data_IF_330796280847
#
_entry.id   IF_330796280847
#
_cell.length_a   1.000
_cell.length_b   1.000
_cell.length_c   1.000
_cell.angle_alpha   90.00
_cell.angle_beta   90.00
_cell.angle_gamma   90.00
#
_symmetry.space_group_name_H-M   'P 1'
#
loop_
_entity.id
_entity.type
_entity.pdbx_description
1 polymer ?
#
# COMPACT_ATOMS: atom_id res chain seq x y z
N UNK A 1 17.58 -2.89 -41.94
CA UNK A 1 15.64 -2.11 -41.55
C UNK A 1 15.30 -2.45 -40.20
N UNK A 2 15.54 -1.80 -39.45
CA UNK A 2 14.67 -1.64 -38.14
C UNK A 2 13.72 -2.58 -38.14
N UNK A 3 13.32 -3.42 -36.48
CA UNK A 3 12.61 -3.85 -36.20
C UNK A 3 11.39 -3.40 -36.21
N UNK A 4 10.08 -3.08 -37.53
CA UNK A 4 9.08 -2.51 -37.52
C UNK A 4 7.88 -3.89 -36.51
N UNK A 5 6.80 -2.51 -35.81
CA UNK A 5 5.87 -3.62 -35.85
C UNK A 5 4.88 -3.81 -36.44
N UNK A 6 4.68 -4.79 -37.28
CA UNK A 6 3.50 -5.26 -38.01
C UNK A 6 2.16 -5.74 -37.36
N UNK A 7 1.18 -5.80 -37.75
CA UNK A 7 -0.08 -5.55 -37.20
C UNK A 7 -0.42 -7.09 -37.69
N UNK A 8 -1.02 -7.66 -36.47
CA UNK A 8 -1.62 -9.07 -36.61
C UNK A 8 -2.75 -9.36 -38.18
N UNK A 9 -3.69 -8.35 -38.36
CA UNK A 9 -4.22 -8.24 -39.38
C UNK A 9 -3.40 -8.46 -40.76
N UNK A 10 -2.57 -7.78 -40.88
CA UNK A 10 -1.60 -7.52 -42.00
C UNK A 10 -0.81 -9.04 -42.38
N UNK A 11 -0.43 -9.46 -41.38
CA UNK A 11 0.00 -10.64 -41.44
C UNK A 11 -0.77 -12.02 -41.60
N UNK A 12 -2.53 -12.18 -41.63
CA UNK A 12 -3.29 -12.52 -41.40
C UNK A 12 -3.54 -12.72 -43.09
N UNK A 13 -3.60 -11.31 -43.58
CA UNK A 13 -4.02 -10.80 -44.92
C UNK A 13 -3.05 -11.79 -45.39
N UNK A 14 -1.56 -11.42 -45.54
CA UNK A 14 -0.51 -11.80 -46.18
C UNK A 14 -0.80 -13.77 -46.46
N UNK A 15 -1.20 -14.11 -45.12
CA UNK A 15 -0.99 -15.78 -45.46
C UNK A 15 -2.19 -16.08 -46.45
N UNK A 16 -3.43 -15.24 -45.96
CA UNK A 16 -4.68 -15.53 -47.01
C UNK A 16 -4.31 -15.69 -48.40
N UNK A 17 -3.22 -14.54 -48.62
CA UNK A 17 -3.31 -14.78 -50.38
C UNK A 17 -1.75 -15.84 -50.49
N UNK A 18 -1.03 -15.63 -49.70
CA UNK A 18 -0.20 -17.42 -50.03
C UNK A 18 -1.24 -18.71 -49.83
N UNK A 19 -2.11 -18.80 -49.59
CA UNK A 19 -3.18 -19.85 -49.37
C UNK A 19 -4.29 -20.19 -51.11
N UNK A 20 -4.46 -18.62 -50.98
CA UNK A 20 -5.01 -18.69 -52.39
C UNK A 20 -3.95 -18.71 -54.09
N UNK A 21 -2.72 -19.30 -53.56
CA UNK A 21 -1.96 -19.55 -54.53
C UNK A 21 -1.00 -18.38 -54.91
N UNK A 22 -0.92 -17.28 -54.50
CA UNK A 22 -0.07 -16.17 -54.75
C UNK A 22 1.54 -16.17 -54.57
N UNK A 23 2.06 -15.74 -55.52
CA UNK A 23 3.67 -16.10 -55.64
C UNK A 23 4.28 -14.69 -54.09
N UNK A 24 5.27 -15.60 -53.44
CA UNK A 24 5.58 -15.19 -52.39
C UNK A 24 6.55 -13.88 -52.70
N UNK A 25 6.90 -13.53 -53.81
CA UNK A 25 7.58 -12.53 -54.47
C UNK A 25 6.98 -11.09 -54.03
N UNK A 26 5.58 -11.50 -55.20
CA UNK A 26 4.75 -10.52 -55.14
C UNK A 26 3.75 -10.10 -53.73
N UNK A 27 3.51 -10.94 -53.14
CA UNK A 27 2.90 -10.84 -51.25
C UNK A 27 4.14 -9.98 -50.90
N UNK A 28 5.81 -10.39 -50.83
CA UNK A 28 6.24 -9.25 -50.24
C UNK A 28 6.49 -7.79 -50.61
N UNK A 29 6.10 -7.84 -52.03
CA UNK A 29 6.48 -6.35 -52.94
C UNK A 29 4.63 -5.97 -52.48
N UNK A 30 3.86 -6.20 -52.12
CA UNK A 30 2.83 -5.85 -52.05
C UNK A 30 2.35 -5.15 -50.40
N UNK A 31 3.12 -5.94 -49.74
CA UNK A 31 3.10 -5.76 -48.09
C UNK A 31 4.56 -5.22 -47.62
N UNK A 32 5.60 -4.78 -48.32
CA UNK A 32 6.52 -4.36 -48.09
C UNK A 32 6.96 -5.11 -47.01
N UNK A 33 7.51 -6.38 -47.25
CA UNK A 33 7.97 -7.09 -46.49
C UNK A 33 8.82 -8.40 -46.77
N UNK A 34 9.82 -8.91 -45.77
CA UNK A 34 10.87 -9.67 -46.28
C UNK A 34 10.20 -11.06 -46.32
N UNK A 35 10.70 -12.08 -47.56
CA UNK A 35 10.64 -13.38 -47.22
C UNK A 35 10.74 -13.94 -46.70
N UNK A 36 11.61 -13.94 -45.43
CA UNK A 36 12.06 -14.47 -44.66
C UNK A 36 11.09 -14.38 -43.38
N UNK A 37 10.36 -13.48 -43.34
CA UNK A 37 8.88 -12.94 -42.60
C UNK A 37 7.66 -13.58 -42.66
N UNK A 38 7.52 -13.61 -44.00
CA UNK A 38 6.41 -14.49 -44.44
C UNK A 38 6.49 -15.92 -44.47
N UNK A 39 7.49 -16.68 -44.64
CA UNK A 39 7.95 -18.02 -43.93
C UNK A 39 7.73 -17.98 -42.80
N UNK A 40 8.35 -17.23 -41.84
CA UNK A 40 8.25 -17.36 -39.87
C UNK A 40 6.53 -16.86 -39.75
N UNK A 41 5.87 -16.55 -40.16
CA UNK A 41 4.62 -16.24 -39.97
C UNK A 41 4.02 -17.63 -40.63
N UNK A 42 3.93 -18.29 -41.61
CA UNK A 42 3.80 -19.64 -42.36
C UNK A 42 3.86 -20.37 -41.36
N UNK A 43 5.08 -20.60 -41.01
CA UNK A 43 5.78 -21.81 -39.83
C UNK A 43 5.17 -21.61 -38.45
N UNK A 44 4.81 -20.60 -37.83
CA UNK A 44 4.25 -20.17 -36.60
C UNK A 44 2.77 -20.43 -36.78
N UNK A 45 2.34 -20.13 -38.11
CA UNK A 45 0.57 -20.25 -38.37
C UNK A 45 0.26 -21.81 -38.35
N UNK A 46 1.41 -22.98 -39.52
CA UNK A 46 1.10 -24.21 -39.44
C UNK A 46 1.36 -24.54 -38.08
N UNK A 47 2.14 -24.25 -37.18
CA UNK A 47 2.67 -25.16 -35.77
C UNK A 47 1.41 -24.53 -34.69
N UNK A 48 0.80 -23.24 -34.68
CA UNK A 48 0.17 -22.58 -33.64
C UNK A 48 -1.67 -22.18 -33.67
N UNK A 49 -1.61 -22.33 -35.26
CA UNK A 49 -2.92 -21.85 -35.64
C UNK A 49 -3.16 -20.45 -35.55
N UNK A 50 -2.21 -19.62 -35.27
CA UNK A 50 -2.27 -18.19 -35.55
C UNK A 50 -1.06 -17.69 -35.87
N UNK A 51 -1.22 -16.44 -35.89
CA UNK A 51 0.01 -15.62 -36.72
C UNK A 51 0.78 -14.80 -35.54
N UNK A 52 0.15 -14.83 -34.09
CA UNK A 52 1.13 -14.46 -32.99
C UNK A 52 1.69 -15.62 -32.32
N UNK A 53 2.91 -15.69 -32.58
CA UNK A 53 3.38 -16.63 -31.52
C UNK A 53 3.05 -16.73 -30.17
N UNK A 54 2.55 -17.59 -29.75
CA UNK A 54 2.21 -17.73 -28.32
C UNK A 54 3.23 -17.67 -27.50
N UNK A 55 3.10 -16.71 -25.94
CA UNK A 55 3.98 -16.23 -25.24
C UNK A 55 4.85 -17.60 -24.62
N UNK A 56 6.09 -17.69 -24.86
CA UNK A 56 6.77 -18.87 -24.47
C UNK A 56 6.94 -19.19 -22.74
N UNK A 57 6.23 -20.59 -22.53
CA UNK A 57 6.10 -20.63 -21.38
C UNK A 57 6.65 -20.25 -20.25
N UNK A 58 8.09 -20.00 -20.38
CA UNK A 58 9.23 -19.53 -19.62
C UNK A 58 9.28 -17.78 -20.18
N UNK A 59 8.44 -17.01 -19.61
CA UNK A 59 8.41 -15.93 -19.32
C UNK A 59 8.94 -15.02 -18.27
N UNK A 60 10.52 -14.50 -17.40
CA UNK A 60 10.47 -13.87 -16.29
C UNK A 60 11.84 -13.91 -16.54
N UNK A 61 12.72 -12.92 -15.66
CA UNK A 61 13.75 -13.34 -14.64
C UNK A 61 13.06 -13.95 -13.73
N UNK A 62 14.24 -14.81 -13.56
CA UNK A 62 14.21 -15.83 -12.01
C UNK A 62 13.95 -15.09 -10.76
N UNK A 63 12.77 -15.08 -10.17
CA UNK A 63 12.96 -14.87 -8.78
C UNK A 63 13.67 -15.42 -7.91
N UNK A 64 14.65 -14.36 -7.45
CA UNK A 64 15.84 -14.62 -6.61
C UNK A 64 15.43 -15.17 -5.63
N UNK A 65 13.99 -14.70 -4.77
CA UNK A 65 13.87 -15.83 -3.91
C UNK A 65 12.78 -16.68 -4.28
N UNK A 66 13.03 -18.07 -4.07
CA UNK A 66 12.82 -19.28 -4.44
C UNK A 66 11.47 -19.80 -2.87
N UNK A 67 10.69 -20.84 -3.14
CA UNK A 67 9.62 -21.04 -2.04
C UNK A 67 10.33 -21.08 -0.95
N UNK A 68 11.50 -22.05 -1.04
CA UNK A 68 12.03 -22.02 0.29
C UNK A 68 12.79 -20.89 1.76
N UNK A 69 13.03 -19.49 0.66
CA UNK A 69 13.09 -18.25 0.60
C UNK A 69 11.86 -17.65 1.25
N UNK A 70 10.52 -17.81 0.71
CA UNK A 70 9.32 -17.36 1.41
C UNK A 70 8.53 -17.88 2.45
N UNK A 71 9.49 -18.93 2.56
CA UNK A 71 9.05 -19.82 4.00
C UNK A 71 9.96 -19.24 5.15
N UNK A 72 10.45 -18.97 4.97
CA UNK A 72 11.35 -18.54 5.75
C UNK A 72 11.14 -16.94 6.07
N UNK A 73 11.15 -16.06 5.29
CA UNK A 73 10.36 -14.94 5.65
C UNK A 73 8.95 -14.60 6.17
N UNK A 74 7.84 -15.99 6.02
CA UNK A 74 7.11 -16.35 6.52
C UNK A 74 6.91 -16.38 8.26
N UNK A 75 8.29 -17.39 8.21
CA UNK A 75 8.25 -17.42 9.48
C UNK A 75 9.32 -16.40 10.70
N UNK A 76 9.75 -15.91 9.92
CA UNK A 76 10.28 -14.41 10.69
C UNK A 76 9.43 -13.66 10.62
N UNK A 77 8.16 -13.15 10.15
CA UNK A 77 6.94 -12.40 10.13
C UNK A 77 6.06 -12.78 11.58
N UNK A 78 5.97 -14.08 11.42
CA UNK A 78 5.53 -14.80 12.53
C UNK A 78 6.18 -14.60 13.56
N UNK A 79 7.03 -14.63 13.79
CA UNK A 79 8.07 -14.08 14.77
C UNK A 79 8.40 -12.78 15.46
N UNK A 80 8.63 -11.90 14.70
CA UNK A 80 8.44 -10.73 14.61
C UNK A 80 7.84 -9.94 13.23
N UNK A 81 6.60 -9.53 13.79
CA UNK A 81 5.95 -8.82 12.54
C UNK A 81 5.96 -7.40 12.33
N UNK A 82 6.92 -7.07 13.02
CA UNK A 82 7.84 -5.43 12.91
C UNK A 82 9.04 -5.59 12.37
N UNK A 83 9.46 -6.29 11.68
CA UNK A 83 10.69 -6.28 11.12
C UNK A 83 10.69 -5.71 9.59
N UNK A 84 11.97 -4.57 9.30
CA UNK A 84 12.46 -3.58 8.46
C UNK A 84 12.83 -4.49 7.55
N UNK A 85 12.82 -4.01 6.31
CA UNK A 85 12.72 -4.32 4.84
C UNK A 85 14.85 -5.10 4.71
N UNK A 86 15.12 -4.55 5.37
CA UNK A 86 16.98 -4.30 5.54
C UNK A 86 17.14 -5.24 6.73
N UNK A 87 16.82 -5.33 7.88
CA UNK A 87 16.82 -6.63 8.84
C UNK A 87 16.17 -8.03 8.04
N UNK A 88 15.17 -7.72 7.21
CA UNK A 88 14.66 -9.30 6.71
C UNK A 88 15.65 -9.07 5.10
N UNK A 89 16.36 -8.85 4.77
CA UNK A 89 17.25 -8.72 3.94
C UNK A 89 18.82 -9.15 4.48
N UNK A 90 18.89 -8.65 5.80
CA UNK A 90 20.18 -9.35 6.47
C UNK A 90 20.09 -10.77 6.96
N UNK A 91 18.73 -11.45 7.07
CA UNK A 91 17.75 -12.48 7.55
C UNK A 91 18.37 -13.57 6.13
N UNK A 92 17.85 -12.67 5.02
CA UNK A 92 18.55 -13.37 4.04
C UNK A 92 19.56 -13.68 3.72
N UNK A 93 20.12 -12.83 3.67
CA UNK A 93 21.84 -12.66 3.59
C UNK A 93 22.49 -13.99 4.10
N UNK A 94 22.13 -14.08 5.46
CA UNK A 94 22.53 -14.58 6.56
C UNK A 94 22.37 -16.20 6.94
N UNK A 95 20.92 -16.34 6.32
CA UNK A 95 20.62 -17.92 6.65
C UNK A 95 20.09 -18.54 5.36
N UNK A 96 20.18 -17.43 4.29
CA UNK A 96 20.10 -18.28 2.98
C UNK A 96 20.68 -18.06 1.50
N UNK A 97 21.75 -17.16 1.92
CA UNK A 97 22.87 -16.88 1.05
C UNK A 97 21.96 -15.53 0.29
N UNK A 98 20.97 -15.62 0.21
CA UNK A 98 20.28 -14.78 -0.83
C UNK A 98 20.76 -13.43 -0.64
N UNK A 99 21.55 -13.04 -1.63
CA UNK A 99 21.51 -10.90 -1.79
C UNK A 99 20.24 -10.33 -2.51
N UNK A 100 19.11 -9.67 -1.89
CA UNK A 100 18.71 -9.15 -2.85
C UNK A 100 18.25 -7.66 -2.58
N UNK A 101 18.00 -7.17 -3.48
CA UNK A 101 17.92 -5.83 -3.16
C UNK A 101 16.12 -5.11 -2.49
N UNK A 102 16.08 -4.23 -1.93
CA UNK A 102 15.22 -3.92 -1.07
C UNK A 102 14.27 -3.28 -2.24
N UNK A 103 14.37 -2.89 -3.36
CA UNK A 103 13.19 -2.78 -4.60
C UNK A 103 12.55 -3.99 -5.07
N UNK A 104 13.79 -5.25 -5.22
CA UNK A 104 13.36 -6.33 -5.46
C UNK A 104 12.66 -7.18 -4.43
N UNK A 105 12.90 -6.91 -3.65
CA UNK A 105 12.28 -7.55 -1.68
C UNK A 105 10.86 -7.12 -1.97
N UNK A 106 10.51 -5.70 -2.17
CA UNK A 106 9.43 -5.29 -2.61
C UNK A 106 8.57 -6.05 -3.23
N UNK A 107 8.48 -6.14 -4.33
CA UNK A 107 8.02 -6.82 -5.39
C UNK A 107 7.51 -8.11 -5.48
N UNK A 108 8.76 -8.95 -4.77
CA UNK A 108 8.35 -10.40 -3.83
C UNK A 108 7.41 -9.94 -2.90
N UNK A 109 7.32 -9.36 -1.97
CA UNK A 109 6.47 -9.22 -1.29
C UNK A 109 5.19 -8.92 -1.49
N UNK A 110 4.41 -7.58 -2.23
CA UNK A 110 3.72 -6.81 -3.23
C UNK A 110 3.04 -8.02 -3.49
N UNK A 111 3.71 -9.17 -4.37
CA UNK A 111 3.05 -10.20 -5.06
C UNK A 111 2.24 -11.28 -4.01
N UNK A 112 2.67 -11.55 -2.41
CA UNK A 112 2.39 -12.52 -1.52
C UNK A 112 1.83 -12.01 -0.08
N UNK A 113 1.75 -10.49 0.02
CA UNK A 113 0.95 -9.51 0.71
C UNK A 113 0.09 -8.51 0.59
N UNK A 114 -0.45 -8.03 1.99
CA UNK A 114 -1.02 -6.73 1.61
C UNK A 114 -0.65 -5.92 3.41
N UNK A 115 -0.98 -4.43 2.88
CA UNK A 115 -0.22 -3.89 3.96
C UNK A 115 -1.63 -3.96 5.37
N UNK A 116 -1.43 -3.51 6.40
CA UNK A 116 -2.80 -3.92 7.14
C UNK A 116 -3.06 -2.52 7.60
N UNK A 117 -4.02 -1.80 7.83
CA UNK A 117 -4.40 -0.24 8.71
C UNK A 117 -5.08 -0.77 10.02
N UNK A 118 -4.91 0.05 10.93
CA UNK A 118 -5.11 -0.68 11.95
C UNK A 118 -6.63 0.50 12.18
N UNK A 119 -7.58 -0.24 12.72
CA UNK A 119 -9.04 0.22 12.73
C UNK A 119 -9.02 -0.20 13.58
N UNK A 120 -10.30 1.02 14.15
CA UNK A 120 -10.37 1.35 16.04
C UNK A 120 -11.52 0.04 16.20
N UNK A 121 -11.58 -0.96 17.12
CA UNK A 121 -12.69 -1.85 17.60
C UNK A 121 -14.16 -1.49 18.04
N UNK A 122 -13.99 -0.13 18.36
CA UNK A 122 -15.64 0.51 18.85
C UNK A 122 -15.93 1.04 17.95
N UNK A 123 -15.54 1.01 16.72
CA UNK A 123 -16.79 1.65 15.22
C UNK A 123 -18.38 0.81 15.55
N UNK A 124 -19.11 1.95 15.80
CA UNK A 124 -20.51 1.61 15.20
C UNK A 124 -20.86 2.47 13.99
N UNK A 125 -20.76 2.40 13.01
CA UNK A 125 -21.21 2.77 11.42
C UNK A 125 -22.29 3.74 11.47
N UNK A 126 -23.58 2.99 12.20
CA UNK A 126 -25.31 3.55 12.05
C UNK A 126 -24.90 5.05 13.02
N UNK A 127 -24.37 4.71 14.62
CA UNK A 127 -24.09 5.84 15.37
C UNK A 127 -23.36 7.32 15.07
N UNK A 128 -22.24 6.50 14.03
CA UNK A 128 -21.76 7.72 13.23
C UNK A 128 -22.18 8.46 11.96
N UNK A 129 -23.22 7.39 11.17
CA UNK A 129 -23.72 8.39 9.89
C UNK A 129 -25.22 9.08 10.74
N UNK A 130 -25.54 8.59 12.14
CA UNK A 130 -26.59 9.87 12.40
C UNK A 130 -25.77 10.86 13.42
N UNK A 131 -24.40 10.68 13.91
CA UNK A 131 -23.87 11.73 14.27
C UNK A 131 -23.29 13.23 12.60
N UNK A 132 -22.96 12.38 11.91
CA UNK A 132 -22.95 13.22 10.50
C UNK A 132 -24.05 13.45 10.20
N UNK A 133 -25.34 13.03 9.88
CA UNK A 133 -26.35 13.74 9.72
C UNK A 133 -26.61 14.86 10.35
N UNK A 134 -26.75 14.59 11.70
CA UNK A 134 -26.64 15.31 13.18
C UNK A 134 -25.78 16.95 12.85
N UNK A 135 -24.28 16.62 12.63
CA UNK A 135 -23.61 18.19 12.48
C UNK A 135 -23.56 18.74 10.66
N UNK A 136 -24.46 18.40 9.95
CA UNK A 136 -24.89 18.59 8.43
C UNK A 136 -25.93 19.50 8.40
N UNK A 137 -26.85 19.52 9.70
CA UNK A 137 -28.29 19.91 9.63
C UNK A 137 -27.61 21.39 9.57
N UNK A 138 -28.55 22.01 8.51
CA UNK A 138 -28.02 23.71 8.21
C UNK A 138 -29.07 24.06 9.08
N UNK A 139 -30.27 23.47 10.02
CA UNK A 139 -30.86 23.97 11.08
C UNK A 139 -30.09 24.56 12.11
N UNK A 140 -29.20 24.06 12.39
CA UNK A 140 -28.32 23.53 13.64
C UNK A 140 -27.10 23.99 13.58
N UNK A 141 -26.16 24.44 12.36
CA UNK A 141 -25.21 24.36 12.08
C UNK A 141 -25.38 25.44 10.95
N UNK A 142 -23.72 26.58 10.73
CA UNK A 142 -23.97 27.27 9.59
C UNK A 142 -22.77 26.50 8.40
N UNK A 143 -22.63 25.20 8.67
CA UNK A 143 -21.68 24.65 8.10
C UNK A 143 -19.96 25.41 7.52
N UNK A 144 -20.28 26.19 8.12
CA UNK A 144 -18.63 26.77 7.53
C UNK A 144 -17.75 26.51 9.10
N UNK A 145 -18.04 25.89 10.10
CA UNK A 145 -17.20 25.00 11.12
C UNK A 145 -16.53 25.80 12.07
N UNK A 146 -16.85 27.40 12.20
CA UNK A 146 -16.43 28.44 12.82
C UNK A 146 -16.99 28.25 14.17
N UNK A 147 -18.28 27.59 14.31
CA UNK A 147 -19.07 27.43 15.94
C UNK A 147 -18.53 26.21 16.37
N UNK A 148 -17.59 25.29 15.97
CA UNK A 148 -17.04 24.56 16.66
C UNK A 148 -15.61 24.70 17.04
N UNK A 149 -15.70 24.20 18.68
CA UNK A 149 -14.20 24.18 19.65
C UNK A 149 -14.06 22.86 19.58
N UNK A 150 -13.40 22.21 19.07
CA UNK A 150 -13.02 20.46 19.28
C UNK A 150 -11.52 20.32 20.35
N UNK A 151 -12.05 19.42 21.03
CA UNK A 151 -11.22 19.07 22.39
C UNK A 151 -10.64 17.57 22.06
N UNK A 152 -9.79 17.36 22.20
CA UNK A 152 -9.20 15.81 21.74
C UNK A 152 -7.92 15.30 22.76
N UNK A 153 -7.65 14.82 23.28
CA UNK A 153 -6.63 14.25 24.39
C UNK A 153 -5.23 13.39 24.10
N UNK A 154 -4.61 13.89 23.97
CA UNK A 154 -3.18 13.02 23.30
C UNK A 154 -2.21 12.66 24.80
N UNK A 155 -1.76 11.82 24.74
CA UNK A 155 -0.97 10.86 26.28
C UNK A 155 0.72 10.75 25.48
N UNK A 156 1.29 11.94 25.96
CA UNK A 156 2.67 11.14 25.42
C UNK A 156 3.12 10.65 26.66
N UNK A 157 3.43 9.53 26.56
CA UNK A 157 4.88 8.59 27.05
C UNK A 157 6.06 7.80 26.81
N UNK A 158 6.87 7.96 27.99
CA UNK A 158 7.94 7.56 27.00
C UNK A 158 8.42 5.73 26.50
N UNK A 159 6.46 5.29 26.46
CA UNK A 159 6.40 4.27 25.39
C UNK A 159 6.62 4.72 24.31
N UNK A 160 6.90 5.53 23.55
CA UNK A 160 6.84 5.91 21.96
C UNK A 160 8.14 4.89 21.39
N UNK A 161 8.46 3.74 21.85
CA UNK A 161 9.68 3.29 21.16
C UNK A 161 9.47 2.30 20.54
N UNK A 162 8.24 2.09 20.85
CA UNK A 162 7.17 0.90 19.77
C UNK A 162 7.00 1.18 18.46
N UNK A 163 7.36 0.10 17.30
CA UNK A 163 7.26 0.19 16.11
C UNK A 163 5.97 0.74 15.85
N UNK A 164 5.00 1.79 15.43
CA UNK A 164 4.07 1.87 14.52
C UNK A 164 3.23 0.77 13.70
N UNK A 165 4.44 0.32 12.85
CA UNK A 165 4.01 -0.74 11.91
C UNK A 165 4.58 -2.68 12.30
N UNK A 166 3.79 -3.17 11.67
CA UNK A 166 4.03 -4.72 12.03
C UNK A 166 3.46 -5.33 10.15
N UNK A 167 3.91 -6.29 9.47
CA UNK A 167 3.44 -7.11 8.90
C UNK A 167 3.53 -8.42 9.68
N UNK A 168 2.08 -9.17 9.09
CA UNK A 168 2.44 -10.08 9.15
C UNK A 168 1.22 -11.19 7.47
N UNK A 169 1.83 -12.91 7.56
CA UNK A 169 1.24 -13.01 6.56
C UNK A 169 -0.22 -13.02 6.10
N UNK A 170 -0.53 -13.15 4.90
CA UNK A 170 -2.36 -12.99 4.18
C UNK A 170 -3.03 -13.56 5.28
N UNK A 171 -4.28 -13.32 6.23
CA UNK A 171 -4.93 -13.55 6.68
C UNK A 171 -4.60 -14.19 8.09
N UNK A 172 -3.51 -13.40 8.99
CA UNK A 172 -3.11 -13.43 10.17
C UNK A 172 -2.68 -12.06 10.45
N UNK A 173 -3.01 -11.71 12.02
CA UNK A 173 -2.91 -10.54 13.05
C UNK A 173 -1.20 -10.40 13.02
N UNK A 174 -0.75 -9.38 12.95
CA UNK A 174 0.71 -8.66 13.61
C UNK A 174 0.33 -8.95 14.85
N UNK A 175 0.88 -9.61 15.98
CA UNK A 175 0.75 -9.52 17.06
C UNK A 175 2.49 -9.06 17.20
N UNK A 176 2.41 -7.38 18.54
CA UNK A 176 3.78 -7.34 19.26
C UNK A 176 4.00 -7.05 20.42
N UNK A 177 4.84 -7.81 21.14
CA UNK A 177 4.80 -7.91 22.53
C UNK A 177 5.52 -6.70 23.24
N UNK A 178 4.80 -5.48 23.92
CA UNK A 178 6.42 -4.69 24.38
C UNK A 178 6.41 -4.65 26.07
N UNK A 179 7.70 -4.54 26.01
CA UNK A 179 7.91 -4.43 28.12
C UNK A 179 6.95 -3.09 28.82
N UNK A 180 6.44 -3.65 29.45
CA UNK A 180 5.46 -2.53 30.13
C UNK A 180 6.30 -1.87 31.38
N UNK A 181 6.75 -0.68 31.18
CA UNK A 181 7.81 0.45 31.63
C UNK A 181 6.77 1.73 32.09
N UNK A 182 6.36 1.72 33.96
CA UNK A 182 6.09 2.62 34.31
C UNK A 182 6.91 3.73 34.49
N UNK A 183 6.65 4.95 33.39
CA UNK A 183 7.54 6.08 33.38
C UNK A 183 6.48 7.46 33.82
N UNK A 184 6.99 8.62 34.08
CA UNK A 184 6.17 9.71 34.34
C UNK A 184 5.40 9.68 32.64
N UNK A 185 4.06 9.81 33.13
CA UNK A 185 2.86 10.16 31.60
C UNK A 185 2.67 11.35 31.69
N UNK A 186 2.30 12.07 30.47
CA UNK A 186 2.06 13.68 30.67
C UNK A 186 0.85 13.51 29.40
N UNK A 187 -0.61 13.94 30.04
CA UNK A 187 -1.29 13.88 29.06
C UNK A 187 -1.65 15.88 28.78
N UNK A 188 -1.44 16.02 27.01
CA UNK A 188 -1.76 16.89 26.81
C UNK A 188 -3.36 17.07 26.18
N UNK A 189 -4.10 18.14 26.40
CA UNK A 189 -5.34 18.45 26.12
C UNK A 189 -5.07 19.74 24.97
N UNK A 190 -5.87 19.21 23.65
CA UNK A 190 -5.52 20.20 22.32
C UNK A 190 -6.77 20.89 22.20
N UNK A 191 -6.85 22.51 22.22
CA UNK A 191 -8.51 22.98 22.20
C UNK A 191 -7.75 23.62 20.73
N UNK A 192 -8.83 23.62 19.93
CA UNK A 192 -8.52 23.91 18.60
C UNK A 192 -9.84 24.48 17.95
N UNK A 193 -9.98 25.81 16.88
CA UNK A 193 -11.09 25.96 16.42
C UNK A 193 -10.53 26.03 14.50
N UNK A 194 -11.34 26.86 13.75
CA UNK A 194 -10.73 26.74 12.36
C UNK A 194 -9.70 27.86 12.60
N UNK A 195 -9.74 28.53 13.42
CA UNK A 195 -8.56 29.76 13.38
C UNK A 195 -6.96 29.47 13.75
N UNK A 196 -6.80 28.24 14.48
CA UNK A 196 -5.94 27.51 15.32
C UNK A 196 -6.10 26.61 16.70
N UNK A 197 -5.06 26.73 17.36
CA UNK A 197 -4.66 26.31 18.71
C UNK A 197 -5.06 27.65 19.62
N UNK A 198 -6.41 27.23 20.64
CA UNK A 198 -6.93 28.07 21.43
C UNK A 198 -6.35 27.93 22.64
N UNK A 199 -6.07 26.79 23.24
CA UNK A 199 -5.49 26.46 23.88
C UNK A 199 -4.88 24.63 24.45
N UNK A 200 -3.56 24.57 25.07
CA UNK A 200 -2.81 23.18 24.75
C UNK A 200 -2.35 22.94 26.28
N UNK A 201 -3.39 23.24 27.60
CA UNK A 201 -3.02 22.39 28.77
C UNK A 201 -1.73 21.00 28.50
N UNK A 202 -1.19 21.13 29.48
CA UNK A 202 0.18 19.72 29.34
C UNK A 202 -0.42 19.73 31.36
N UNK A 203 -0.55 18.35 31.41
CA UNK A 203 -0.81 17.65 33.00
C UNK A 203 -0.16 16.76 33.28
N UNK A 204 0.75 16.34 34.31
CA UNK A 204 1.64 15.23 34.54
C UNK A 204 0.39 14.47 35.18
N UNK A 205 0.69 12.95 34.54
CA UNK A 205 -0.47 11.56 34.77
C UNK A 205 -1.55 11.78 33.79
N UNK A 206 -2.45 10.80 34.44
CA UNK A 206 -3.91 10.92 33.51
C UNK A 206 -4.91 12.24 34.04
N UNK A 207 -5.59 12.38 32.66
CA UNK A 207 -6.72 12.94 32.86
C UNK A 207 -7.54 12.63 33.66
N UNK A 208 -8.54 12.95 34.39
CA UNK A 208 -9.66 12.92 35.51
C UNK A 208 -10.56 13.86 34.75
N UNK A 209 -11.61 13.81 34.96
CA UNK A 209 -12.67 14.70 34.64
C UNK A 209 -12.80 16.18 35.53
N UNK A 210 -12.33 16.36 37.12
CA UNK A 210 -12.24 17.59 37.16
C UNK A 210 -11.24 18.14 36.75
N UNK A 211 -9.95 17.81 36.80
CA UNK A 211 -8.84 18.45 35.95
C UNK A 211 -9.10 18.79 34.37
N UNK A 212 -9.70 18.27 33.69
CA UNK A 212 -10.38 18.40 32.68
C UNK A 212 -11.70 19.41 32.15
N UNK A 213 -12.42 19.72 33.45
CA UNK A 213 -13.30 20.72 33.67
C UNK A 213 -12.63 21.99 33.90
N UNK A 214 -11.97 21.68 34.61
CA UNK A 214 -10.93 23.30 35.02
C UNK A 214 -10.05 23.91 34.15
N UNK A 215 -9.66 22.52 33.13
CA UNK A 215 -8.52 23.02 32.24
C UNK A 215 -9.60 23.87 30.89
N UNK A 216 -10.75 23.10 31.10
CA UNK A 216 -12.29 24.13 29.67
C UNK A 216 -12.36 25.37 30.18
N UNK A 217 -13.24 25.72 31.49
CA UNK A 217 -13.08 26.73 32.87
C UNK A 217 -11.72 27.70 32.11
N UNK A 218 -10.77 27.75 32.77
CA UNK A 218 -9.37 28.43 32.61
C UNK A 218 -8.82 28.43 31.79
N UNK A 219 -8.94 27.59 30.29
CA UNK A 219 -7.91 28.06 29.46
C UNK A 219 -8.64 27.87 28.21
N UNK A 220 -10.08 27.55 28.38
CA UNK A 220 -10.90 27.73 27.04
C UNK A 220 -12.23 28.84 26.97
N UNK A 221 -12.44 28.66 28.64
CA UNK A 221 -14.05 29.65 28.22
C UNK A 221 -13.42 31.61 28.85
N UNK A 222 -12.13 31.25 29.97
CA UNK A 222 -11.61 33.01 30.32
C UNK A 222 -10.35 33.42 29.63
N UNK A 223 -10.12 32.53 28.68
CA UNK A 223 -8.66 32.97 27.80
C UNK A 223 -7.69 32.53 28.98
N UNK A 224 -6.20 32.80 28.40
CA UNK A 224 -4.66 32.56 28.68
C UNK A 224 -4.38 33.27 29.75
N UNK A 225 -4.29 33.28 31.13
CA UNK A 225 -4.29 34.17 32.25
C UNK A 225 -2.73 34.51 31.68
N UNK A 226 -2.42 36.03 30.73
CA UNK A 226 -0.96 36.52 30.72
C UNK A 226 0.02 36.13 31.87
N UNK A 227 0.79 35.88 31.97
CA UNK A 227 2.09 35.91 33.09
C UNK A 227 3.17 36.41 32.38
#
# INVERSE_FOLDING_TARGET
MGNRRISPGLKERALELWNLGWDAEDICFIFHVSPRSLYQWHDIFDKFGSVTKPPSPLHGCDCPVGLAALTSVTEVYFQDSTIMFTELMWHLAINHDITISQSALGATLQRVGKVLQKTASERNEEAREDYCTLIKDPEHFSGTGMEFVTVDESSKDEREISRAYGRAPVGQRAVHSTPWVRDEHYTLTAVMSTQGYIATPIIVGAMDAHKFLVSIVEDVVRGPTEH
#
